data_IF_147576973049
#
_entry.id   IF_147576973049
#
_cell.length_a   1.000
_cell.length_b   1.000
_cell.length_c   1.000
_cell.angle_alpha   90.00
_cell.angle_beta   90.00
_cell.angle_gamma   90.00
#
_symmetry.space_group_name_H-M   'P 1'
#
loop_
_entity.id
_entity.type
_entity.pdbx_description
1 polymer ?
#
# COMPACT_ATOMS: atom_id res chain seq x y z
N UNK A 1 7.00 5.56 -24.74
CA UNK A 1 6.02 6.30 -24.57
C UNK A 1 5.12 5.36 -25.41
N UNK A 2 4.53 4.62 -24.28
CA UNK A 2 3.64 3.80 -25.27
C UNK A 2 2.46 3.40 -22.96
N UNK A 3 1.70 4.31 -23.09
CA UNK A 3 1.06 3.87 -21.35
C UNK A 3 0.11 2.99 -21.88
N UNK A 4 -0.44 2.28 -20.64
CA UNK A 4 -1.85 1.58 -20.57
C UNK A 4 -2.82 2.36 -19.67
N UNK A 5 -3.85 2.63 -20.50
CA UNK A 5 -5.05 3.40 -19.81
C UNK A 5 -5.97 2.58 -19.82
N UNK A 6 -7.05 2.44 -18.83
CA UNK A 6 -8.29 1.74 -18.36
C UNK A 6 -9.24 2.81 -18.02
N UNK A 7 -10.53 2.44 -18.37
CA UNK A 7 -11.43 3.00 -18.45
C UNK A 7 -12.32 1.85 -17.40
N UNK A 8 -12.61 2.25 -16.24
CA UNK A 8 -13.02 1.10 -15.65
C UNK A 8 -15.03 2.09 -15.19
N UNK A 9 -15.78 1.29 -16.12
CA UNK A 9 -17.03 1.48 -15.96
C UNK A 9 -18.05 0.69 -15.13
N UNK A 10 -18.04 1.15 -14.09
CA UNK A 10 -18.78 0.63 -13.26
C UNK A 10 -20.14 0.61 -13.01
N UNK A 11 -21.36 -0.61 -13.36
CA UNK A 11 -22.63 -0.30 -13.54
C UNK A 11 -23.54 -0.71 -12.34
N UNK A 12 -23.91 0.05 -11.54
CA UNK A 12 -24.30 -0.18 -10.00
C UNK A 12 -26.11 -0.37 -10.47
N UNK A 13 -26.63 -1.35 -10.61
CA UNK A 13 -28.61 -1.98 -10.34
C UNK A 13 -28.74 -1.43 -9.33
N UNK A 14 -29.48 -0.69 -8.92
CA UNK A 14 -30.58 -0.59 -7.72
C UNK A 14 -31.37 -1.56 -8.06
N UNK A 15 -31.98 -2.09 -6.99
CA UNK A 15 -32.98 -3.26 -7.09
C UNK A 15 -34.36 -2.40 -6.57
N UNK A 16 -35.18 -1.89 -8.02
CA UNK A 16 -36.57 -1.53 -7.02
C UNK A 16 -37.56 -2.46 -7.32
N UNK A 17 -38.19 -2.22 -6.18
CA UNK A 17 -39.16 -3.53 -6.09
C UNK A 17 -40.26 -2.40 -7.01
N UNK A 18 -40.87 -3.53 -7.55
CA UNK A 18 -41.72 -3.58 -8.95
C UNK A 18 -43.53 -2.77 -8.61
N UNK A 19 -43.61 -1.53 -9.28
CA UNK A 19 -44.62 -1.07 -9.91
C UNK A 19 -44.99 -0.63 -10.97
N UNK A 20 -46.23 -1.25 -11.90
CA UNK A 20 -46.03 -0.71 -13.00
C UNK A 20 -46.96 0.67 -13.13
N UNK A 21 -46.20 1.52 -14.08
CA UNK A 21 -46.53 2.84 -14.38
C UNK A 21 -45.94 2.98 -15.90
N UNK A 22 -46.84 3.45 -17.10
CA UNK A 22 -46.55 3.81 -18.14
C UNK A 22 -45.96 5.04 -18.10
N UNK A 23 -45.25 5.89 -18.73
CA UNK A 23 -45.13 7.29 -18.53
C UNK A 23 -44.09 7.65 -20.19
N UNK A 24 -45.06 8.73 -20.63
CA UNK A 24 -44.95 9.01 -21.53
C UNK A 24 -43.47 9.82 -21.84
N UNK A 25 -43.01 9.83 -23.07
CA UNK A 25 -41.69 10.58 -23.37
C UNK A 25 -41.68 12.01 -23.77
N UNK A 26 -41.48 12.72 -23.17
CA UNK A 26 -41.02 14.07 -23.01
C UNK A 26 -39.69 14.63 -23.69
N UNK A 27 -39.52 14.98 -24.54
CA UNK A 27 -37.88 15.36 -25.26
C UNK A 27 -37.57 16.88 -24.23
N UNK A 28 -36.72 16.80 -23.08
CA UNK A 28 -36.09 17.69 -22.19
C UNK A 28 -34.58 18.03 -22.77
N UNK A 29 -34.36 20.01 -23.16
CA UNK A 29 -32.75 19.76 -23.47
C UNK A 29 -31.84 19.32 -22.43
N UNK A 30 -30.72 19.13 -23.47
CA UNK A 30 -29.88 18.88 -23.26
C UNK A 30 -28.99 20.22 -22.42
N UNK A 31 -28.71 19.92 -20.83
CA UNK A 31 -28.02 21.02 -20.33
C UNK A 31 -26.34 20.63 -20.29
N UNK A 32 -25.58 21.28 -20.95
CA UNK A 32 -24.29 20.46 -21.36
C UNK A 32 -23.54 20.59 -19.62
N UNK A 33 -23.51 19.37 -19.20
CA UNK A 33 -22.72 18.92 -17.94
C UNK A 33 -21.18 18.67 -18.05
N UNK A 34 -20.54 19.75 -18.04
CA UNK A 34 -19.25 19.85 -17.79
C UNK A 34 -18.81 18.28 -16.60
N UNK A 35 -18.77 17.58 -17.15
CA UNK A 35 -18.17 16.21 -16.15
C UNK A 35 -17.03 16.40 -16.27
N UNK A 36 -15.74 16.12 -15.48
CA UNK A 36 -14.44 16.26 -14.53
C UNK A 36 -14.34 14.20 -14.82
N UNK A 37 -12.83 14.84 -15.48
CA UNK A 37 -11.48 13.03 -15.38
C UNK A 37 -11.37 13.45 -14.65
N UNK A 38 -10.81 12.11 -13.60
CA UNK A 38 -10.35 12.41 -12.50
C UNK A 38 -9.09 11.17 -13.30
N UNK A 39 -7.77 11.79 -12.92
CA UNK A 39 -6.59 11.04 -13.45
C UNK A 39 -5.74 11.17 -12.29
N UNK A 40 -5.66 9.63 -11.59
CA UNK A 40 -5.00 9.26 -10.46
C UNK A 40 -3.51 8.42 -11.39
N UNK A 41 -2.52 9.08 -10.92
CA UNK A 41 -1.35 9.27 -11.40
C UNK A 41 -0.52 8.75 -10.02
N UNK A 42 0.45 7.32 -10.33
CA UNK A 42 1.05 6.99 -9.51
C UNK A 42 2.69 6.68 -10.24
N UNK A 43 3.37 7.54 -10.06
CA UNK A 43 4.72 7.57 -10.75
C UNK A 43 5.78 6.67 -9.46
N UNK A 44 6.27 5.60 -10.54
CA UNK A 44 7.45 5.17 -9.95
C UNK A 44 8.87 5.44 -10.03
N UNK A 45 9.05 6.40 -9.19
CA UNK A 45 10.08 7.47 -8.77
C UNK A 45 11.45 5.96 -8.12
N UNK A 46 11.77 5.59 -9.36
CA UNK A 46 14.04 5.42 -8.38
C UNK A 46 13.89 6.75 -8.22
N UNK A 47 14.70 6.83 -6.48
CA UNK A 47 15.27 7.89 -6.11
C UNK A 47 16.46 8.44 -6.60
N UNK A 48 16.25 9.31 -7.45
CA UNK A 48 17.47 10.17 -8.57
C UNK A 48 17.05 11.70 -8.14
N UNK A 49 17.56 12.46 -7.38
CA UNK A 49 17.77 13.85 -7.25
C UNK A 49 16.55 14.94 -7.39
N UNK A 50 15.93 15.18 -6.27
CA UNK A 50 15.15 16.68 -5.90
C UNK A 50 16.32 17.19 -5.67
N UNK A 51 17.36 18.17 -6.27
CA UNK A 51 17.14 19.47 -6.46
C UNK A 51 16.39 20.17 -6.72
N UNK A 52 16.11 21.59 -6.33
CA UNK A 52 15.14 22.40 -6.60
C UNK A 52 13.58 22.83 -7.72
N UNK A 53 12.63 22.47 -6.90
CA UNK A 53 11.36 22.49 -7.46
C UNK A 53 11.07 23.92 -7.35
N UNK A 54 11.53 24.94 -7.49
CA UNK A 54 11.09 26.47 -7.29
C UNK A 54 9.80 26.34 -8.24
N UNK A 55 8.71 26.49 -7.30
CA UNK A 55 7.22 26.89 -8.06
C UNK A 55 7.48 28.17 -8.58
N UNK A 56 7.36 28.21 -10.11
CA UNK A 56 7.33 28.95 -11.12
C UNK A 56 5.63 29.23 -11.45
N UNK A 57 5.36 30.20 -10.44
CA UNK A 57 4.09 31.07 -10.51
C UNK A 57 4.23 31.90 -11.59
N UNK A 58 2.78 32.64 -12.42
CA UNK A 58 3.21 33.53 -13.54
C UNK A 58 3.27 34.72 -12.68
N UNK A 59 3.35 36.11 -13.80
CA UNK A 59 3.72 37.33 -12.93
C UNK A 59 2.69 37.98 -12.59
N UNK A 60 3.10 38.90 -11.50
CA UNK A 60 2.64 39.80 -10.53
C UNK A 60 2.45 41.30 -11.26
N UNK A 61 1.58 41.26 -11.82
CA UNK A 61 0.66 42.56 -12.47
C UNK A 61 -0.47 42.40 -13.44
N UNK A 62 -1.58 42.78 -12.45
CA UNK A 62 -3.20 43.41 -12.64
C UNK A 62 -4.20 43.34 -11.83
N UNK A 63 -4.76 44.32 -11.61
CA UNK A 63 -5.82 44.54 -10.87
C UNK A 63 -5.60 45.41 -9.62
N UNK A 64 -5.06 46.53 -9.05
CA UNK A 64 -5.85 47.54 -8.58
C UNK A 64 -6.80 48.68 -9.44
N UNK A 65 -7.68 48.94 -8.54
CA UNK A 65 -8.41 49.86 -8.94
C UNK A 65 -9.83 49.29 -8.84
N UNK A 66 -10.65 49.25 -8.24
CA UNK A 66 -12.25 49.59 -7.60
C UNK A 66 -12.81 49.86 -6.50
N UNK A 67 -12.99 51.41 -6.44
CA UNK A 67 -13.82 52.34 -6.03
C UNK A 67 -14.80 51.87 -4.91
N UNK A 68 -14.85 51.83 -3.58
CA UNK A 68 -15.60 52.28 -2.43
C UNK A 68 -16.98 53.12 -3.13
N UNK A 69 -18.61 52.64 -3.17
CA UNK A 69 -19.56 53.36 -3.34
C UNK A 69 -20.78 52.55 -2.11
N UNK A 70 -21.38 53.49 -1.45
CA UNK A 70 -22.05 53.52 -0.18
C UNK A 70 -22.99 52.33 -0.67
N UNK A 71 -23.31 51.33 1.04
CA UNK A 71 -24.46 50.59 0.76
C UNK A 71 -25.36 50.90 2.36
N UNK A 72 -26.71 50.58 2.53
CA UNK A 72 -27.58 51.74 3.30
C UNK A 72 -27.91 50.67 5.02
N UNK A 73 -27.84 51.80 5.45
CA UNK A 73 -28.37 51.54 7.07
C UNK A 73 -28.85 50.10 7.52
N UNK A 74 -28.42 49.76 8.40
CA UNK A 74 -29.11 48.64 9.25
C UNK A 74 -30.05 49.18 10.12
N UNK A 75 -31.06 48.74 10.35
CA UNK A 75 -32.02 49.31 11.67
C UNK A 75 -32.09 48.21 12.67
N UNK A 76 -32.17 48.79 14.13
CA UNK A 76 -32.31 48.43 14.90
C UNK A 76 -32.13 47.04 15.77
N UNK A 77 -31.30 46.98 17.06
CA UNK A 77 -32.00 45.85 18.07
C UNK A 77 -32.94 45.43 18.58
N UNK A 78 -33.81 44.41 19.16
CA UNK A 78 -34.35 43.83 19.93
C UNK A 78 -34.05 43.78 21.38
N UNK A 79 -34.18 43.97 22.17
CA UNK A 79 -34.37 43.91 24.09
C UNK A 79 -34.50 42.35 23.87
N UNK A 80 -34.23 41.86 25.41
CA UNK A 80 -33.67 40.58 25.67
C UNK A 80 -35.10 40.35 26.49
N UNK A 81 -35.35 38.94 26.28
CA UNK A 81 -36.92 38.22 27.23
C UNK A 81 -35.99 37.05 27.91
N UNK A 82 -36.34 37.28 29.37
CA UNK A 82 -36.88 35.91 29.96
C UNK A 82 -35.90 34.95 30.24
N UNK A 83 -35.60 35.05 32.22
CA UNK A 83 -34.95 34.29 32.67
C UNK A 83 -35.91 32.69 32.60
N UNK A 84 -35.10 31.47 32.40
CA UNK A 84 -36.22 30.08 33.07
C UNK A 84 -35.04 29.70 33.67
N UNK A 85 -34.57 29.14 34.84
CA UNK A 85 -33.85 28.64 35.63
C UNK A 85 -33.71 27.20 35.06
N UNK A 86 -32.62 26.81 35.33
CA UNK A 86 -32.46 25.33 34.99
C UNK A 86 -31.81 24.75 35.90
N UNK A 87 -31.98 23.94 36.40
CA UNK A 87 -31.28 22.92 38.10
C UNK A 87 -30.10 22.32 36.98
N UNK A 88 -28.68 22.50 37.50
CA UNK A 88 -27.61 21.57 37.17
C UNK A 88 -27.35 20.37 38.05
N UNK A 89 -27.87 19.58 36.72
CA UNK A 89 -27.52 18.17 37.48
C UNK A 89 -26.21 17.72 37.15
N UNK A 90 -25.84 17.57 38.16
CA UNK A 90 -24.15 16.92 38.04
C UNK A 90 -24.31 15.59 37.88
N UNK A 91 -23.88 15.75 36.20
CA UNK A 91 -23.51 14.64 35.74
C UNK A 91 -21.91 14.36 36.02
N UNK A 92 -21.71 13.46 36.69
CA UNK A 92 -19.75 13.32 36.87
C UNK A 92 -19.99 12.88 35.30
N UNK A 93 -19.01 13.68 34.78
CA UNK A 93 -18.58 12.78 33.62
C UNK A 93 -17.38 12.25 33.76
N UNK A 94 -17.23 10.88 33.30
CA UNK A 94 -16.12 10.24 33.03
C UNK A 94 -16.10 10.82 31.58
N UNK A 95 -14.41 11.62 31.60
CA UNK A 95 -13.88 12.26 30.26
C UNK A 95 -13.67 10.63 29.22
N UNK A 96 -14.61 10.50 28.56
CA UNK A 96 -14.19 9.80 27.26
C UNK A 96 -13.45 10.21 26.76
N UNK A 97 -11.76 9.66 26.99
CA UNK A 97 -10.40 10.25 26.29
C UNK A 97 -10.45 10.74 24.74
N UNK A 98 -9.98 11.68 24.33
CA UNK A 98 -10.00 12.10 23.18
C UNK A 98 -9.37 11.05 22.34
N UNK A 99 -9.85 10.94 20.55
CA UNK A 99 -9.22 10.21 19.98
C UNK A 99 -8.17 9.99 19.81
N UNK A 100 -7.28 11.16 19.62
CA UNK A 100 -5.57 11.45 20.25
C UNK A 100 -4.99 11.24 21.40
N UNK A 101 -5.91 10.84 22.75
CA UNK A 101 -4.85 10.78 23.67
C UNK A 101 -5.11 9.13 23.98
N UNK A 102 -6.27 8.49 23.35
CA UNK A 102 -6.03 7.00 22.94
C UNK A 102 -5.25 6.57 21.79
N UNK A 103 -4.85 7.28 20.62
CA UNK A 103 -3.38 7.09 20.02
C UNK A 103 -2.73 7.15 20.87
N UNK A 104 -2.29 8.65 21.27
CA UNK A 104 -1.13 8.03 21.89
C UNK A 104 -0.58 7.54 23.03
N UNK A 105 -1.55 7.28 23.88
CA UNK A 105 -1.58 5.77 24.73
C UNK A 105 -1.43 4.78 23.89
N UNK A 106 -1.80 4.32 22.86
CA UNK A 106 -1.44 2.83 22.20
C UNK A 106 -0.36 2.81 21.83
N UNK A 107 0.27 3.97 21.18
CA UNK A 107 1.67 4.22 20.69
C UNK A 107 2.87 4.09 21.67
N UNK A 108 2.63 4.70 23.18
CA UNK A 108 3.13 4.85 23.76
C UNK A 108 3.42 3.30 24.24
N UNK A 109 2.64 2.36 24.53
CA UNK A 109 2.09 1.21 25.23
C UNK A 109 2.89 0.14 24.10
N UNK A 110 2.67 0.02 22.31
CA UNK A 110 3.41 -0.01 21.60
C UNK A 110 4.99 -0.20 21.76
N UNK A 111 5.27 1.02 22.20
CA UNK A 111 6.67 1.24 21.92
C UNK A 111 7.27 0.85 23.15
N UNK A 112 6.93 0.45 24.58
CA UNK A 112 7.09 -0.97 25.42
C UNK A 112 7.52 -2.04 25.46
N UNK A 113 6.76 -2.32 24.13
CA UNK A 113 6.87 -3.89 24.02
C UNK A 113 8.07 -4.23 23.18
N UNK A 114 8.65 -5.25 23.59
CA UNK A 114 9.94 -5.42 22.78
C UNK A 114 9.45 -6.99 21.82
N UNK A 115 10.40 -6.39 20.78
CA UNK A 115 10.32 -7.11 19.24
C UNK A 115 11.39 -7.68 18.45
N UNK A 116 11.42 -8.57 18.23
CA UNK A 116 12.37 -9.69 17.60
C UNK A 116 12.30 -9.69 16.25
N UNK A 117 12.47 -8.86 15.27
CA UNK A 117 12.38 -8.60 13.73
C UNK A 117 13.13 -9.89 13.03
N UNK A 118 12.64 -10.76 12.54
CA UNK A 118 13.78 -11.49 11.35
C UNK A 118 13.63 -11.28 9.93
N UNK A 119 14.37 -11.66 9.23
CA UNK A 119 14.42 -11.00 7.99
C UNK A 119 15.24 -12.55 7.40
N UNK A 120 14.06 -13.78 7.01
CA UNK A 120 14.53 -14.84 6.21
C UNK A 120 14.53 -14.06 4.93
N UNK A 121 15.73 -14.55 4.30
CA UNK A 121 15.99 -14.46 3.10
C UNK A 121 17.05 -13.43 3.29
N UNK A 122 17.95 -12.89 4.17
CA UNK A 122 18.38 -11.81 4.31
C UNK A 122 19.80 -11.40 3.34
N UNK A 123 20.14 -12.65 2.95
CA UNK A 123 21.41 -12.67 1.86
C UNK A 123 21.00 -11.87 0.46
N UNK A 124 19.39 -12.12 0.17
CA UNK A 124 18.80 -11.49 -0.90
C UNK A 124 18.88 -10.19 -1.27
N UNK A 125 18.75 -9.70 -2.59
CA UNK A 125 18.43 -8.29 -2.62
C UNK A 125 17.11 -7.64 -2.69
N UNK A 126 16.17 -7.67 -1.90
CA UNK A 126 14.97 -7.42 -1.33
C UNK A 126 15.08 -6.70 0.23
N UNK A 127 15.97 -7.82 0.64
CA UNK A 127 16.32 -8.00 2.09
C UNK A 127 17.79 -6.44 2.30
N UNK A 128 18.72 -6.61 0.90
CA UNK A 128 19.32 -5.58 1.27
C UNK A 128 19.35 -4.22 0.66
N UNK A 129 18.38 -3.80 -0.40
CA UNK A 129 18.02 -3.21 -0.90
C UNK A 129 16.44 -1.95 -0.46
N UNK A 130 16.24 -3.27 0.32
CA UNK A 130 14.98 -2.41 0.76
C UNK A 130 14.50 -2.52 2.44
N UNK A 131 14.28 -4.17 2.45
CA UNK A 131 14.14 -4.56 3.81
C UNK A 131 14.94 -3.76 5.45
N UNK A 132 16.12 -3.85 5.14
CA UNK A 132 17.01 -3.60 5.99
C UNK A 132 17.57 -1.97 6.31
N UNK A 133 17.80 -1.46 5.02
CA UNK A 133 17.27 0.09 4.68
C UNK A 133 15.68 0.79 6.04
N UNK A 134 14.51 -0.17 5.47
CA UNK A 134 13.47 0.35 6.02
C UNK A 134 13.46 0.36 7.26
N UNK A 135 13.73 -0.75 8.15
CA UNK A 135 14.04 -1.06 9.47
C UNK A 135 15.34 0.01 10.16
N UNK A 136 15.82 0.36 9.13
CA UNK A 136 17.56 1.36 9.87
C UNK A 136 16.68 2.54 9.86
N UNK A 137 15.43 3.12 9.06
CA UNK A 137 14.58 4.38 8.72
C UNK A 137 13.96 4.17 10.14
N UNK A 138 12.96 3.24 10.21
CA UNK A 138 12.04 3.19 11.61
C UNK A 138 12.97 3.36 12.96
N UNK A 139 13.96 2.89 13.07
CA UNK A 139 15.56 3.17 14.11
C UNK A 139 15.63 4.58 13.74
N UNK A 140 15.94 5.38 12.80
CA UNK A 140 16.63 6.38 12.70
C UNK A 140 15.62 7.81 12.82
N UNK A 141 14.38 7.59 12.82
CA UNK A 141 13.12 7.78 13.22
C UNK A 141 12.66 7.60 14.86
N UNK A 142 12.98 6.57 15.30
CA UNK A 142 12.51 6.44 16.79
C UNK A 142 11.42 5.95 16.65
N UNK A 143 11.09 5.30 15.29
CA UNK A 143 9.46 4.49 15.26
C UNK A 143 9.50 2.86 15.48
N UNK A 144 10.93 2.32 16.05
CA UNK A 144 10.59 1.15 16.18
C UNK A 144 10.27 0.79 18.01
N UNK A 145 10.19 0.20 18.64
CA UNK A 145 10.23 -0.32 20.26
C UNK A 145 11.73 0.51 20.51
N UNK A 146 11.54 0.71 22.31
CA UNK A 146 12.57 0.76 22.89
C UNK A 146 14.01 -0.49 22.62
N UNK A 147 13.11 -2.00 22.85
CA UNK A 147 13.90 -2.94 23.23
C UNK A 147 13.58 -3.87 21.44
N UNK A 148 14.85 -3.74 20.49
CA UNK A 148 14.32 -4.74 19.81
C UNK A 148 15.38 -5.40 18.98
N UNK A 149 15.21 -6.15 18.24
CA UNK A 149 16.92 -6.94 17.71
C UNK A 149 16.17 -7.42 16.55
N UNK A 150 17.57 -7.20 15.66
CA UNK A 150 16.97 -7.67 14.01
C UNK A 150 17.94 -8.81 13.81
N UNK A 151 17.56 -10.14 13.12
CA UNK A 151 18.01 -11.61 12.87
C UNK A 151 17.90 -11.55 11.17
N UNK A 152 19.26 -11.47 10.89
CA UNK A 152 18.90 -12.29 9.58
C UNK A 152 19.18 -13.82 9.14
N UNK A 153 18.26 -14.47 7.94
CA UNK A 153 18.09 -16.04 8.42
C UNK A 153 18.63 -16.28 6.66
N UNK A 154 19.47 -16.90 6.50
CA UNK A 154 19.71 -17.29 5.11
C UNK A 154 20.46 -18.36 5.12
N UNK A 155 20.71 -19.58 3.90
CA UNK A 155 21.47 -20.66 3.76
C UNK A 155 22.88 -20.38 3.41
N UNK A 156 23.37 -18.82 3.14
CA UNK A 156 24.75 -18.61 3.21
C UNK A 156 25.05 -18.17 4.28
N UNK A 157 26.47 -19.03 4.78
CA UNK A 157 27.27 -19.16 5.80
C UNK A 157 28.27 -17.65 6.00
N UNK A 158 27.23 -17.25 7.14
CA UNK A 158 28.44 -15.68 6.94
C UNK A 158 28.80 -15.61 8.85
N UNK A 159 29.31 -14.96 9.10
CA UNK A 159 29.82 -14.47 10.66
C UNK A 159 28.99 -12.82 10.62
N UNK A 160 28.62 -12.58 12.22
CA UNK A 160 28.13 -11.82 12.71
C UNK A 160 28.92 -10.32 12.28
N UNK A 161 30.04 -10.27 12.19
CA UNK A 161 30.70 -9.79 11.61
C UNK A 161 29.98 -8.93 9.83
N UNK A 162 30.66 -9.92 8.94
CA UNK A 162 30.06 -10.29 7.93
C UNK A 162 29.09 -9.80 7.76
N UNK A 163 27.77 -10.02 8.38
CA UNK A 163 26.78 -9.42 8.26
C UNK A 163 26.29 -8.08 8.38
N UNK A 164 26.92 -7.54 9.53
CA UNK A 164 27.11 -6.00 10.09
C UNK A 164 27.61 -5.36 8.73
N UNK A 165 28.77 -5.91 8.34
CA UNK A 165 29.22 -5.09 7.16
C UNK A 165 28.40 -5.04 5.75
N UNK A 166 28.03 -6.23 5.49
CA UNK A 166 27.08 -6.15 4.68
C UNK A 166 25.75 -5.34 4.63
N UNK A 167 25.49 -5.44 5.85
CA UNK A 167 24.18 -4.24 5.97
C UNK A 167 24.54 -2.65 6.16
N UNK A 168 25.52 -2.80 6.60
CA UNK A 168 26.50 -1.36 6.51
C UNK A 168 26.31 -0.99 5.40
N UNK A 169 27.07 -1.22 4.33
CA UNK A 169 27.44 -1.25 3.08
C UNK A 169 25.95 -0.69 2.06
N UNK A 170 24.77 -1.29 2.69
CA UNK A 170 23.26 -1.33 2.27
C UNK A 170 22.64 -0.18 2.80
N UNK A 171 22.98 0.45 4.10
CA UNK A 171 22.32 1.46 4.21
C UNK A 171 22.86 2.55 3.97
N UNK A 172 21.71 3.48 3.46
CA UNK A 172 21.80 4.51 2.89
C UNK A 172 21.24 6.47 4.16
N UNK A 173 22.10 7.18 4.63
CA UNK A 173 21.55 8.23 4.77
C UNK A 173 20.93 9.12 4.04
N UNK A 174 20.09 8.34 3.80
CA UNK A 174 19.42 9.54 2.61
C UNK A 174 17.95 10.50 3.37
N UNK A 175 17.90 10.06 4.55
CA UNK A 175 16.66 10.38 5.11
C UNK A 175 17.42 11.75 6.41
N UNK A 176 17.41 13.27 5.48
CA UNK A 176 17.65 14.20 6.71
C UNK A 176 18.37 14.34 7.62
N UNK A 177 19.32 15.35 7.65
CA UNK A 177 20.50 15.58 8.93
C UNK A 177 21.50 14.62 8.96
N UNK A 178 22.14 14.10 7.54
CA UNK A 178 23.37 13.72 8.20
C UNK A 178 24.44 13.63 8.85
N UNK A 179 24.07 14.63 9.65
CA UNK A 179 25.22 15.13 11.05
C UNK A 179 25.03 14.08 12.32
N UNK A 180 24.22 13.14 12.33
CA UNK A 180 24.34 12.07 13.34
C UNK A 180 23.97 10.55 12.54
N UNK A 181 24.50 10.49 11.42
CA UNK A 181 23.84 8.74 10.75
C UNK A 181 25.20 7.92 11.17
N UNK A 182 26.55 8.11 11.15
CA UNK A 182 27.69 7.47 11.41
C UNK A 182 27.13 7.00 13.35
N UNK A 183 26.89 7.94 14.02
CA UNK A 183 26.17 7.55 15.50
C UNK A 183 25.11 6.35 15.39
N UNK A 184 23.91 6.89 14.74
CA UNK A 184 22.95 6.05 14.87
C UNK A 184 23.32 4.43 14.16
N UNK A 185 24.33 4.69 12.99
CA UNK A 185 24.36 3.02 12.23
C UNK A 185 25.55 2.34 13.56
N UNK A 186 26.24 3.15 14.47
CA UNK A 186 27.20 2.14 15.62
C UNK A 186 25.78 2.26 16.57
N UNK A 187 25.02 2.78 17.08
CA UNK A 187 23.52 1.98 17.79
C UNK A 187 23.09 1.14 17.14
N UNK A 188 22.52 0.70 15.96
CA UNK A 188 21.72 -0.11 15.08
C UNK A 188 22.35 -1.67 15.17
N UNK A 189 23.73 -1.52 14.42
CA UNK A 189 24.32 -2.59 13.72
C UNK A 189 24.96 -3.95 15.06
N UNK A 190 24.97 -2.76 16.02
CA UNK A 190 25.18 -4.07 17.69
C UNK A 190 23.91 -4.85 17.72
N UNK A 191 22.79 -4.37 17.29
CA UNK A 191 21.18 -5.37 17.65
C UNK A 191 21.29 -6.10 16.26
N UNK A 192 22.23 -6.10 15.27
CA UNK A 192 21.83 -6.72 14.30
C UNK A 192 22.40 -8.08 14.23
N UNK A 193 22.08 -9.80 14.38
CA UNK A 193 22.68 -11.01 14.20
C UNK A 193 21.63 -11.57 12.69
N UNK A 194 22.80 -12.69 12.98
CA UNK A 194 22.76 -13.48 11.46
C UNK A 194 22.67 -14.71 12.26
N UNK A 195 21.89 -15.81 11.65
CA UNK A 195 22.01 -17.57 11.49
C UNK A 195 21.69 -17.85 10.57
N UNK A 196 22.85 -18.95 10.57
CA UNK A 196 22.79 -19.73 9.05
C UNK A 196 21.77 -20.46 8.93
N UNK A 197 20.87 -21.32 7.95
CA UNK A 197 20.01 -22.28 8.00
C UNK A 197 19.76 -22.53 6.78
N UNK A 198 18.82 -23.93 6.81
CA UNK A 198 18.00 -24.27 5.08
C UNK A 198 16.44 -23.63 5.86
N UNK A 199 15.46 -23.50 4.64
CA UNK A 199 14.52 -22.88 4.92
C UNK A 199 13.48 -24.05 4.83
N UNK A 200 14.17 -25.67 4.73
CA UNK A 200 12.79 -26.75 4.94
C UNK A 200 13.45 -27.38 5.75
N UNK A 201 14.39 -27.11 6.89
CA UNK A 201 14.95 -28.02 7.82
C UNK A 201 13.94 -27.46 9.40
N UNK A 202 13.52 -27.81 10.22
CA UNK A 202 13.10 -27.85 11.36
C UNK A 202 14.14 -27.34 12.22
N UNK A 203 14.73 -28.20 12.40
CA UNK A 203 16.14 -28.07 12.99
C UNK A 203 16.82 -26.80 13.32
N UNK A 204 16.38 -26.22 12.38
CA UNK A 204 17.64 -24.90 11.59
C UNK A 204 16.82 -23.98 12.65
N UNK A 205 15.35 -24.00 12.22
CA UNK A 205 14.65 -23.10 12.60
C UNK A 205 14.68 -23.25 14.32
N UNK A 206 14.61 -24.49 14.77
CA UNK A 206 15.24 -24.42 16.59
C UNK A 206 16.37 -23.59 16.97
N UNK A 207 17.25 -23.96 15.89
CA UNK A 207 18.38 -23.37 16.44
C UNK A 207 18.43 -21.61 16.15
N UNK A 208 17.83 -21.02 15.03
CA UNK A 208 16.98 -19.91 15.30
C UNK A 208 16.76 -19.36 16.22
N UNK A 209 15.16 -20.25 16.75
CA UNK A 209 14.67 -19.86 18.18
C UNK A 209 15.23 -20.37 19.22
N UNK A 210 16.24 -20.59 19.63
CA UNK A 210 16.85 -20.37 20.89
C UNK A 210 17.78 -19.21 20.81
N UNK A 211 18.67 -18.48 19.76
CA UNK A 211 18.98 -17.22 19.25
C UNK A 211 18.15 -16.08 20.05
N UNK A 212 17.11 -16.40 19.38
CA UNK A 212 16.18 -15.16 19.63
C UNK A 212 15.29 -15.22 21.27
N UNK A 213 15.23 -16.41 21.36
CA UNK A 213 15.38 -17.07 22.98
C UNK A 213 16.30 -16.22 24.18
N UNK A 214 17.41 -16.10 23.67
CA UNK A 214 18.56 -15.84 24.69
C UNK A 214 18.11 -13.96 24.88
N UNK A 215 18.23 -13.01 23.82
CA UNK A 215 17.39 -11.72 24.08
C UNK A 215 15.90 -11.88 24.54
N UNK A 216 15.34 -12.45 24.12
CA UNK A 216 13.62 -12.88 25.09
C UNK A 216 13.86 -12.82 26.96
N UNK A 217 14.51 -13.86 27.11
CA UNK A 217 14.18 -14.57 28.38
C UNK A 217 14.62 -14.03 29.56
N UNK A 218 14.70 -12.60 29.21
CA UNK A 218 14.74 -11.25 30.45
C UNK A 218 13.23 -10.19 30.28
N UNK A 219 12.66 -10.53 29.09
CA UNK A 219 11.22 -9.85 28.79
C UNK A 219 9.59 -10.58 29.13
N UNK A 220 9.22 -9.86 29.31
CA UNK A 220 7.58 -10.13 30.05
C UNK A 220 6.91 -10.82 28.82
N UNK A 221 7.09 -10.04 28.02
CA UNK A 221 6.42 -10.12 26.50
C UNK A 221 7.46 -10.45 25.25
N UNK A 222 7.15 -11.12 24.12
CA UNK A 222 8.78 -11.69 23.04
C UNK A 222 7.62 -11.50 22.03
N UNK A 223 7.41 -10.36 21.75
CA UNK A 223 6.83 -10.00 19.93
C UNK A 223 7.89 -10.47 18.89
N UNK A 224 7.69 -11.40 17.75
CA UNK A 224 8.33 -12.29 16.60
C UNK A 224 7.71 -11.20 15.34
N UNK A 225 8.67 -10.62 14.59
CA UNK A 225 8.09 -10.40 12.73
C UNK A 225 8.98 -11.06 12.20
N UNK A 226 8.28 -12.31 11.21
CA UNK A 226 9.25 -12.91 10.33
C UNK A 226 9.18 -12.04 8.79
N UNK A 227 10.05 -11.35 8.12
CA UNK A 227 9.83 -10.70 6.81
C UNK A 227 10.18 -12.02 6.21
N UNK A 228 9.79 -12.52 5.45
CA UNK A 228 9.64 -13.32 4.24
C UNK A 228 10.08 -12.43 3.15
N UNK A 229 11.68 -12.26 2.65
CA UNK A 229 12.21 -12.11 1.87
C UNK A 229 13.05 -13.39 0.75
N UNK A 230 11.99 -14.10 0.38
CA UNK A 230 11.92 -15.51 -0.13
C UNK A 230 10.96 -15.80 -1.56
N UNK A 231 11.10 -16.49 -2.29
CA UNK A 231 11.00 -16.74 -3.30
C UNK A 231 9.33 -17.34 -3.04
N UNK A 232 8.41 -17.55 -3.65
CA UNK A 232 7.01 -18.35 -3.33
C UNK A 232 6.96 -19.75 -2.71
N UNK A 233 7.93 -20.84 -3.77
CA UNK A 233 8.21 -21.73 -3.65
C UNK A 233 8.59 -22.06 -2.10
N UNK A 234 9.29 -21.18 -1.48
CA UNK A 234 10.24 -21.21 0.07
C UNK A 234 9.12 -21.06 0.93
N UNK A 235 8.42 -20.24 0.64
CA UNK A 235 7.45 -19.44 1.60
C UNK A 235 6.19 -20.71 2.69
N UNK A 236 5.73 -21.63 2.43
CA UNK A 236 5.10 -22.58 2.73
C UNK A 236 5.93 -23.33 3.56
N UNK A 237 7.55 -23.69 3.37
CA UNK A 237 8.18 -23.83 3.94
C UNK A 237 8.98 -23.60 5.25
N UNK A 238 9.25 -22.22 4.78
CA UNK A 238 9.05 -21.50 6.12
C UNK A 238 8.13 -21.05 6.83
N UNK A 239 7.12 -20.81 6.66
CA UNK A 239 5.91 -20.50 7.43
C UNK A 239 5.47 -21.67 8.18
N UNK A 240 5.89 -22.90 7.76
CA UNK A 240 5.85 -24.19 8.32
C UNK A 240 6.67 -23.90 9.67
N UNK A 241 7.98 -23.88 9.29
CA UNK A 241 8.76 -24.51 10.22
C UNK A 241 9.03 -23.28 11.58
N UNK A 242 8.55 -21.88 10.77
CA UNK A 242 8.39 -20.84 11.69
C UNK A 242 7.08 -21.06 13.11
N UNK A 243 5.80 -21.46 12.27
CA UNK A 243 5.03 -21.97 13.29
C UNK A 243 5.12 -23.22 14.19
N UNK A 244 5.93 -24.43 13.82
CA UNK A 244 6.22 -25.08 14.50
C UNK A 244 7.51 -25.08 15.97
N UNK A 245 8.34 -24.57 15.34
CA UNK A 245 9.58 -24.42 15.91
C UNK A 245 10.30 -22.87 16.48
N UNK A 246 9.95 -21.88 15.84
CA UNK A 246 10.15 -20.54 16.16
C UNK A 246 8.75 -19.80 16.24
N UNK A 247 8.07 -20.01 16.49
CA UNK A 247 6.58 -19.27 17.19
C UNK A 247 7.19 -18.29 18.49
N UNK A 248 6.84 -17.15 18.75
CA UNK A 248 6.45 -16.81 19.91
C UNK A 248 5.56 -17.47 21.39
N UNK A 249 6.53 -17.85 21.92
CA UNK A 249 5.95 -18.36 23.27
C UNK A 249 5.12 -16.88 24.09
N UNK A 250 5.53 -15.95 23.52
CA UNK A 250 4.80 -14.92 24.79
C UNK A 250 4.46 -13.68 24.58
N UNK A 251 3.65 -13.70 23.47
CA UNK A 251 3.41 -12.67 22.49
C UNK A 251 3.35 -12.90 21.31
N UNK A 252 3.25 -11.91 20.25
CA UNK A 252 2.39 -12.15 18.75
C UNK A 252 3.44 -12.93 18.02
N UNK A 253 3.02 -13.78 16.81
CA UNK A 253 4.02 -13.69 15.97
C UNK A 253 3.12 -13.62 14.56
N UNK A 254 3.95 -12.56 13.78
CA UNK A 254 3.43 -11.73 12.72
C UNK A 254 4.34 -12.42 11.68
N UNK A 255 3.62 -12.88 10.66
CA UNK A 255 4.88 -13.19 9.39
C UNK A 255 4.46 -12.21 7.87
N UNK A 256 5.50 -11.58 7.42
CA UNK A 256 5.44 -10.75 6.38
C UNK A 256 5.63 -11.27 4.71
N UNK A 257 4.70 -10.84 3.84
CA UNK A 257 5.38 -11.99 3.04
C UNK A 257 4.83 -11.56 1.49
N UNK A 258 5.86 -11.69 0.84
CA UNK A 258 5.76 -10.62 -0.46
C UNK A 258 5.08 -11.03 -1.65
N UNK A 259 4.36 -10.69 -3.18
CA UNK A 259 4.04 -10.92 -3.97
C UNK A 259 4.99 -11.74 -4.94
N UNK A 260 5.00 -12.67 -5.61
CA UNK A 260 3.57 -12.93 -6.12
C UNK A 260 2.87 -14.42 -5.18
N UNK A 261 1.37 -14.05 -5.20
CA UNK A 261 0.66 -14.56 -4.45
C UNK A 261 -0.05 -15.48 -5.49
N UNK A 262 0.56 -16.37 -6.03
CA UNK A 262 -0.14 -17.25 -7.52
C UNK A 262 -0.09 -16.86 -8.47
N UNK A 263 -0.35 -17.05 -9.48
CA UNK A 263 -0.60 -16.53 -10.63
C UNK A 263 -1.38 -16.61 -11.62
N UNK A 264 -3.31 -17.41 -10.83
CA UNK A 264 -4.21 -17.37 -11.22
C UNK A 264 -5.27 -17.35 -9.84
N UNK A 265 -6.84 -17.36 -10.13
CA UNK A 265 -7.53 -17.70 -8.60
C UNK A 265 -7.49 -18.97 -8.25
N UNK A 266 -6.68 -20.43 -9.29
CA UNK A 266 -6.75 -21.27 -8.55
C UNK A 266 -5.55 -21.43 -7.50
N UNK A 267 -4.31 -21.74 -8.14
CA UNK A 267 -2.88 -21.46 -7.61
C UNK A 267 -2.98 -20.14 -6.38
N UNK A 268 -3.42 -19.05 -6.30
CA UNK A 268 -3.70 -18.11 -4.88
C UNK A 268 -4.59 -18.80 -4.14
N UNK A 269 -5.49 -19.97 -4.76
CA UNK A 269 -6.67 -20.79 -3.55
C UNK A 269 -5.86 -21.96 -3.12
N UNK A 270 -5.09 -22.56 -3.56
CA UNK A 270 -4.22 -23.72 -3.12
C UNK A 270 -3.44 -23.07 -2.39
N UNK A 271 -2.51 -22.09 -2.31
CA UNK A 271 -1.13 -20.89 -1.70
C UNK A 271 -1.98 -20.61 -0.68
N UNK A 272 -3.23 -19.86 -0.12
CA UNK A 272 -4.43 -19.62 0.88
C UNK A 272 -4.61 -20.73 1.30
N UNK A 273 -5.32 -21.50 1.05
CA UNK A 273 -5.39 -22.86 2.15
C UNK A 273 -4.34 -23.20 2.48
N UNK A 274 -3.01 -23.75 2.37
CA UNK A 274 -1.91 -23.68 2.68
C UNK A 274 -1.29 -22.86 3.43
N UNK A 275 -1.42 -21.67 3.49
CA UNK A 275 -1.22 -20.82 4.07
C UNK A 275 -1.96 -20.44 5.72
N UNK A 276 -3.44 -20.51 5.36
CA UNK A 276 -4.11 -20.60 6.58
C UNK A 276 -4.41 -21.76 7.42
N UNK A 277 -3.74 -22.75 7.26
CA UNK A 277 -3.39 -23.95 8.16
C UNK A 277 -2.31 -24.00 8.99
N UNK A 278 -1.77 -22.89 8.57
CA UNK A 278 -0.14 -23.10 9.60
C UNK A 278 -0.21 -21.04 10.03
N UNK A 279 -0.67 -20.14 9.59
CA UNK A 279 -0.62 -18.81 10.36
C UNK A 279 -2.17 -18.49 10.16
N UNK A 280 -2.82 -18.07 11.39
CA UNK A 280 -3.99 -17.19 11.19
C UNK A 280 -4.03 -15.51 10.42
N UNK A 281 -5.07 -15.14 9.78
CA UNK A 281 -5.38 -14.08 9.26
C UNK A 281 -4.53 -12.93 9.66
N UNK A 282 -4.71 -12.67 11.02
CA UNK A 282 -4.03 -11.90 12.35
C UNK A 282 -3.01 -11.48 11.79
N UNK A 283 -2.10 -12.98 11.56
CA UNK A 283 -0.80 -13.49 11.62
C UNK A 283 -0.05 -12.61 10.39
N UNK A 284 -0.79 -12.71 8.94
CA UNK A 284 -0.44 -12.78 7.97
C UNK A 284 -0.70 -11.47 7.42
N UNK A 285 0.44 -10.76 7.04
CA UNK A 285 0.63 -9.58 6.09
C UNK A 285 1.41 -9.92 4.67
N UNK A 286 0.46 -9.72 3.84
CA UNK A 286 0.25 -9.88 2.72
C UNK A 286 1.08 -8.26 1.84
N UNK A 287 2.11 -8.25 1.61
CA UNK A 287 2.53 -6.74 0.96
C UNK A 287 2.28 -7.07 -0.82
N UNK A 288 1.58 -5.36 -0.53
CA UNK A 288 1.36 -4.41 -1.74
C UNK A 288 2.03 -3.10 -1.34
N UNK A 289 3.36 -3.10 -1.91
CA UNK A 289 3.94 -2.02 -1.56
C UNK A 289 3.20 -0.65 -1.95
N UNK A 290 2.25 -0.53 -3.15
CA UNK A 290 1.62 0.67 -3.44
C UNK A 290 0.75 1.09 -2.49
N UNK A 291 0.45 0.40 -1.49
CA UNK A 291 -0.44 0.70 -0.54
C UNK A 291 0.50 1.60 0.40
N UNK A 292 1.96 1.30 0.78
CA UNK A 292 2.85 2.25 1.43
C UNK A 292 3.06 3.40 0.82
N UNK A 293 2.69 3.66 -0.50
CA UNK A 293 2.70 5.23 -0.93
C UNK A 293 1.90 6.45 -0.17
N UNK A 294 2.71 7.37 -0.33
CA UNK A 294 1.92 8.61 0.67
C UNK A 294 0.86 8.70 -0.37
N UNK A 295 0.55 9.18 -1.27
CA UNK A 295 -0.38 9.80 -2.25
C UNK A 295 -1.30 8.72 -2.22
N UNK A 296 -1.07 7.47 -1.76
CA UNK A 296 -2.23 6.05 -1.77
C UNK A 296 -2.95 6.64 -1.26
N UNK A 297 -2.06 6.31 0.34
CA UNK A 297 -3.27 6.41 1.80
C UNK A 297 -3.62 7.94 1.85
N UNK A 298 -3.08 8.45 1.11
CA UNK A 298 -4.25 10.35 1.23
C UNK A 298 -5.68 10.25 0.46
N UNK A 299 -5.71 9.04 -0.09
CA UNK A 299 -7.08 9.06 -0.96
C UNK A 299 -7.76 8.98 0.28
N UNK A 300 -7.90 8.30 1.04
CA UNK A 300 -8.63 8.04 2.01
C UNK A 300 -9.27 9.51 2.63
N UNK A 301 -8.39 10.14 3.45
CA UNK A 301 -8.24 11.60 4.04
C UNK A 301 -8.67 12.53 2.72
N UNK A 302 -8.45 12.07 1.60
CA UNK A 302 -9.20 13.37 0.33
C UNK A 302 -10.66 12.84 0.11
N UNK A 303 -10.79 11.53 0.07
CA UNK A 303 -12.25 10.97 0.16
C UNK A 303 -13.52 11.59 1.25
N UNK A 304 -13.01 11.26 2.29
CA UNK A 304 -13.93 11.04 3.52
C UNK A 304 -13.64 11.44 4.23
N UNK A 305 -12.86 13.10 4.94
CA UNK A 305 -12.32 13.96 5.65
C UNK A 305 -13.10 15.22 5.08
N UNK A 306 -13.08 15.14 3.85
CA UNK A 306 -13.75 16.29 2.73
C UNK A 306 -15.02 16.24 2.27
N UNK A 307 -15.93 17.44 3.18
CA UNK A 307 -17.41 17.38 2.90
C UNK A 307 -17.71 18.11 1.62
N UNK A 308 -16.70 18.77 0.53
CA UNK A 308 -16.93 19.02 -0.84
C UNK A 308 -16.51 17.93 -1.74
N UNK A 309 -16.29 16.55 -1.63
CA UNK A 309 -15.73 15.81 -2.20
C UNK A 309 -16.93 14.74 -1.85
N UNK A 310 -16.89 14.53 -0.73
CA UNK A 310 -18.17 13.05 -0.66
C UNK A 310 -19.89 13.21 -1.74
N UNK A 311 -19.81 14.70 -1.57
CA UNK A 311 -21.15 14.67 -2.66
C UNK A 311 -20.88 14.43 -3.87
N UNK A 312 -19.89 14.78 -4.55
CA UNK A 312 -19.90 14.93 -6.31
C UNK A 312 -18.24 13.29 -6.41
N UNK A 313 -18.08 12.78 -5.74
CA UNK A 313 -17.21 11.34 -5.65
C UNK A 313 -18.72 10.28 -6.26
N UNK A 314 -19.38 10.52 -7.26
CA UNK A 314 -20.22 9.27 -7.75
C UNK A 314 -20.34 9.79 -9.32
N UNK A 315 -20.97 8.81 -9.92
CA UNK A 315 -21.63 8.80 -11.31
C UNK A 315 -22.41 9.97 -12.20
N UNK A 316 -23.08 10.72 -11.13
CA UNK A 316 -23.45 11.97 -11.53
C UNK A 316 -22.36 13.15 -11.68
N UNK A 317 -21.60 12.93 -11.41
CA UNK A 317 -20.07 14.21 -11.62
C UNK A 317 -19.00 13.67 -11.84
N UNK A 318 -18.98 12.40 -11.80
CA UNK A 318 -17.74 11.50 -12.62
C UNK A 318 -17.96 11.33 -13.67
N UNK A 319 -17.15 11.68 -15.43
CA UNK A 319 -17.44 11.07 -16.19
C UNK A 319 -16.37 9.56 -16.11
N UNK A 320 -15.25 9.88 -15.81
CA UNK A 320 -14.19 8.73 -16.04
C UNK A 320 -13.48 8.83 -15.30
N UNK A 321 -12.49 7.51 -14.58
CA UNK A 321 -11.62 7.66 -13.33
C UNK A 321 -10.26 6.69 -14.89
N UNK A 322 -9.14 7.42 -14.37
CA UNK A 322 -7.89 7.00 -15.20
C UNK A 322 -7.07 6.69 -14.13
N UNK A 323 -6.20 5.42 -13.91
CA UNK A 323 -5.64 4.86 -13.00
C UNK A 323 -4.26 4.42 -14.24
N UNK A 324 -3.28 5.54 -13.80
CA UNK A 324 -1.81 4.95 -14.91
C UNK A 324 -0.46 5.07 -14.28
N UNK A 325 0.13 3.74 -14.77
CA UNK A 325 0.99 3.14 -14.30
C UNK A 325 2.44 3.50 -15.76
N UNK A 326 3.32 4.22 -15.50
CA UNK A 326 4.45 4.14 -16.83
C UNK A 326 5.62 3.94 -16.37
N UNK A 327 6.28 3.36 -16.93
CA UNK A 327 7.90 3.42 -16.77
C UNK A 327 8.80 3.21 -17.75
N UNK A 328 9.79 4.57 -17.61
CA UNK A 328 10.83 4.74 -18.73
C UNK A 328 11.30 3.50 -19.23
N UNK A 329 11.54 2.69 -18.33
CA UNK A 329 12.60 1.48 -18.60
C UNK A 329 12.15 -0.06 -18.92
N UNK A 330 12.69 -0.57 -19.88
CA UNK A 330 12.30 -2.22 -20.30
C UNK A 330 12.38 -3.09 -19.13
N UNK A 331 12.77 -4.59 -19.44
CA UNK A 331 12.66 -5.45 -18.64
C UNK A 331 14.47 -5.87 -18.29
N UNK A 332 15.01 -5.26 -19.03
CA UNK A 332 16.20 -5.26 -18.30
C UNK A 332 17.02 -6.54 -17.85
N UNK A 333 17.21 -7.15 -18.70
CA UNK A 333 17.72 -8.44 -18.76
C UNK A 333 16.73 -9.50 -17.85
N UNK A 334 15.81 -9.53 -17.43
CA UNK A 334 14.67 -10.24 -16.82
C UNK A 334 13.75 -10.59 -17.85
N UNK A 335 13.84 -10.39 -18.90
CA UNK A 335 12.24 -10.87 -19.84
C UNK A 335 12.28 -12.14 -19.28
N UNK A 336 13.01 -13.38 -18.95
CA UNK A 336 12.75 -14.54 -18.42
C UNK A 336 11.89 -15.00 -17.49
N UNK A 337 12.04 -14.27 -16.03
CA UNK A 337 11.21 -13.84 -15.35
C UNK A 337 9.72 -13.07 -15.83
N UNK A 338 9.89 -12.25 -16.37
CA UNK A 338 8.59 -10.79 -16.93
C UNK A 338 7.97 -11.76 -17.41
N UNK A 339 8.09 -12.90 -18.47
CA UNK A 339 7.50 -13.69 -19.65
C UNK A 339 6.62 -14.30 -19.09
N UNK A 340 6.88 -15.11 -17.72
CA UNK A 340 6.04 -15.80 -16.80
C UNK A 340 4.77 -15.32 -16.12
N UNK A 341 5.31 -13.99 -16.08
CA UNK A 341 4.19 -13.14 -14.97
C UNK A 341 3.46 -12.12 -15.77
N UNK A 342 4.04 -11.28 -16.89
CA UNK A 342 3.43 -10.25 -17.38
C UNK A 342 2.72 -9.12 -16.80
N UNK A 343 2.65 -7.79 -17.90
CA UNK A 343 2.29 -7.07 -16.84
C UNK A 343 1.18 -6.92 -16.17
N UNK A 344 -0.09 -7.62 -16.81
CA UNK A 344 -1.38 -7.62 -15.38
C UNK A 344 -0.96 -8.47 -14.54
N UNK A 345 -0.19 -9.62 -14.43
CA UNK A 345 0.00 -9.86 -13.02
C UNK A 345 1.05 -9.26 -12.12
N UNK A 346 2.05 -8.68 -13.07
CA UNK A 346 2.66 -7.90 -12.14
C UNK A 346 2.62 -6.37 -11.18
N UNK A 347 1.57 -6.20 -12.22
CA UNK A 347 1.06 -4.32 -11.85
C UNK A 347 -0.29 -4.34 -11.94
N UNK A 348 -1.05 -4.67 -12.48
CA UNK A 348 -2.52 -4.33 -12.84
C UNK A 348 -2.82 -5.41 -11.49
N UNK A 349 -3.23 -6.72 -11.59
CA UNK A 349 -3.91 -7.62 -10.47
C UNK A 349 -3.42 -7.50 -9.38
N UNK A 350 -2.32 -6.35 -8.71
CA UNK A 350 -2.00 -5.72 -7.33
C UNK A 350 -2.13 -4.72 -7.35
N UNK A 351 -1.33 -3.66 -7.94
CA UNK A 351 -1.25 -2.49 -7.48
C UNK A 351 -2.45 -1.81 -8.00
N UNK A 352 -2.24 -1.50 -9.03
CA UNK A 352 -3.48 -0.25 -9.89
C UNK A 352 -5.11 -1.02 -9.21
N UNK A 353 -5.41 -2.72 -8.91
CA UNK A 353 -6.64 -2.97 -8.20
C UNK A 353 -6.59 -2.38 -6.89
N UNK A 354 -6.06 -2.23 -6.19
CA UNK A 354 -5.17 -1.77 -5.06
C UNK A 354 -5.87 -0.49 -5.32
N UNK A 355 -5.38 0.32 -5.64
CA UNK A 355 -5.33 2.09 -6.04
C UNK A 355 -7.12 2.10 -6.40
N UNK A 356 -7.26 1.66 -7.26
CA UNK A 356 -9.03 1.04 -7.75
C UNK A 356 -10.03 0.97 -6.73
N UNK A 357 -9.19 -0.03 -5.63
CA UNK A 357 -10.22 -0.32 -4.61
C UNK A 357 -10.30 1.50 -3.87
N UNK A 358 -9.35 1.67 -3.25
CA UNK A 358 -9.30 3.40 -2.48
C UNK A 358 -9.99 4.25 -3.13
N UNK A 359 -9.82 4.53 -4.36
CA UNK A 359 -10.85 5.30 -5.44
C UNK A 359 -12.05 5.18 -5.44
N UNK A 360 -12.60 3.86 -5.21
CA UNK A 360 -14.41 3.38 -5.52
C UNK A 360 -15.06 2.99 -4.74
N UNK A 361 -14.06 2.48 -3.41
CA UNK A 361 -15.13 1.92 -2.53
C UNK A 361 -15.83 2.52 -1.64
N UNK A 362 -17.15 2.13 -0.71
CA UNK A 362 -17.76 2.94 0.04
C UNK A 362 -17.01 3.96 1.28
N UNK A 363 -17.83 4.64 1.61
CA UNK A 363 -17.78 5.40 3.10
C UNK A 363 -17.11 4.26 4.19
N UNK A 364 -16.04 3.57 4.70
CA UNK A 364 -16.10 2.38 5.79
C UNK A 364 -17.22 2.90 6.99
N UNK A 365 -16.86 2.06 7.93
CA UNK A 365 -17.89 2.56 8.88
C UNK A 365 -17.29 2.93 10.10
N UNK A 366 -15.93 2.48 9.94
CA UNK A 366 -14.85 3.24 10.75
C UNK A 366 -13.73 3.24 10.00
N UNK A 367 -12.56 3.75 10.79
CA UNK A 367 -11.35 3.69 10.41
C UNK A 367 -10.43 2.03 10.58
N UNK A 368 -11.11 1.69 11.17
CA UNK A 368 -10.75 -0.02 11.53
C UNK A 368 -10.09 -0.49 10.25
N UNK A 369 -8.86 -1.22 10.73
CA UNK A 369 -8.76 -2.02 9.55
C UNK A 369 -9.27 -2.85 8.67
N UNK A 370 -10.37 -3.75 9.93
CA UNK A 370 -11.25 -4.83 8.62
C UNK A 370 -12.58 -4.01 7.95
N UNK A 371 -13.32 -3.05 8.54
CA UNK A 371 -13.69 -2.05 7.79
C UNK A 371 -13.50 -1.58 6.62
N UNK A 372 -12.43 -1.05 6.79
CA UNK A 372 -11.48 -0.78 5.28
C UNK A 372 -11.70 -1.88 4.54
N UNK A 373 -11.18 -3.07 4.82
CA UNK A 373 -10.82 -4.44 4.17
C UNK A 373 -12.45 -4.89 3.16
N UNK A 374 -13.35 -4.47 4.04
CA UNK A 374 -14.96 -5.20 4.10
C UNK A 374 -15.08 -4.21 2.88
N UNK A 375 -14.89 -2.68 2.76
CA UNK A 375 -15.50 -1.97 1.58
C UNK A 375 -14.61 -2.57 0.53
N UNK A 376 -13.54 -2.49 0.36
CA UNK A 376 -12.75 -2.86 -1.20
C UNK A 376 -13.02 -4.44 -1.20
N UNK A 377 -12.93 -5.09 -0.07
CA UNK A 377 -13.86 -6.36 -1.03
C UNK A 377 -15.37 -6.51 -1.32
N UNK A 378 -16.27 -5.71 -0.94
CA UNK A 378 -17.25 -5.43 -1.20
C UNK A 378 -17.55 -5.16 -2.84
N UNK A 379 -16.56 -4.06 -3.00
CA UNK A 379 -16.39 -3.30 -4.11
C UNK A 379 -16.16 -4.39 -5.48
N UNK A 380 -14.66 -5.12 -4.98
CA UNK A 380 -14.25 -5.98 -5.84
C UNK A 380 -15.20 -7.01 -6.30
N UNK A 381 -15.71 -7.42 -5.50
CA UNK A 381 -16.93 -8.87 -5.82
C UNK A 381 -17.82 -7.69 -6.13
N UNK A 382 -18.33 -6.43 -6.91
CA UNK A 382 -19.25 -5.87 -7.16
C UNK A 382 -18.75 -6.05 -8.86
N UNK A 383 -17.34 -5.89 -8.89
CA UNK A 383 -16.81 -5.59 -10.55
C UNK A 383 -16.99 -6.96 -11.14
N UNK A 384 -17.71 -6.05 -12.50
CA UNK A 384 -17.90 -7.65 -13.93
C UNK A 384 -16.18 -7.95 -14.18
N UNK A 385 -16.59 -9.34 -14.66
CA UNK A 385 -15.65 -10.09 -15.18
C UNK A 385 -15.10 -9.49 -16.19
N UNK A 386 -13.35 -9.01 -16.83
CA UNK A 386 -13.46 -8.72 -17.46
C UNK A 386 -13.31 -9.60 -18.95
N UNK A 387 -13.40 -9.20 -19.88
CA UNK A 387 -13.23 -10.06 -21.52
C UNK A 387 -12.41 -9.45 -22.35
N UNK A 388 -12.01 -10.16 -23.30
CA UNK A 388 -11.38 -9.95 -24.29
C UNK A 388 -10.92 -8.90 -25.09
N UNK A 389 -12.50 -8.10 -25.17
CA UNK A 389 -12.87 -6.62 -25.32
C UNK A 389 -12.48 -5.41 -24.61
N UNK A 390 -12.28 -6.13 -23.33
CA UNK A 390 -12.06 -5.01 -22.39
C UNK A 390 -10.79 -4.58 -22.14
N UNK A 391 -9.79 -4.86 -23.11
CA UNK A 391 -8.11 -4.93 -23.10
C UNK A 391 -7.51 -4.59 -24.26
N UNK A 392 -6.46 -3.61 -24.15
CA UNK A 392 -5.86 -3.01 -25.54
C UNK A 392 -4.35 -4.45 -24.74
N UNK A 393 -3.83 -5.07 -25.29
CA UNK A 393 -2.20 -5.54 -24.98
C UNK A 393 -1.68 -5.49 -26.36
N UNK A 394 -0.18 -4.53 -25.53
CA UNK A 394 1.11 -4.02 -26.48
C UNK A 394 2.06 -4.68 -25.95
N UNK A 395 3.22 -4.81 -27.31
CA UNK A 395 4.08 -5.41 -26.22
C UNK A 395 5.60 -4.52 -27.47
N UNK A 396 6.49 -3.58 -26.57
CA UNK A 396 7.26 -2.75 -27.15
C UNK A 396 8.39 -3.53 -27.72
N UNK A 397 8.75 -2.67 -28.91
CA UNK A 397 9.87 -2.72 -29.61
C UNK A 397 10.92 -1.88 -29.92
N UNK A 398 11.95 -2.26 -30.43
CA UNK A 398 13.53 -1.59 -29.66
C UNK A 398 13.54 -0.35 -30.96
N UNK A 399 14.05 0.43 -30.48
CA UNK A 399 14.21 1.87 -31.19
C UNK A 399 15.18 2.44 -31.96
N UNK A 400 16.20 1.34 -32.19
CA UNK A 400 17.80 1.61 -32.50
C UNK A 400 19.28 1.40 -31.40
N UNK A 401 19.68 1.65 -31.93
CA UNK A 401 21.35 1.16 -31.08
C UNK A 401 20.60 1.84 -29.42
N UNK A 402 20.96 0.90 -28.53
CA UNK A 402 21.01 0.83 -27.06
C UNK A 402 19.59 0.56 -26.65
N UNK A 403 18.81 0.88 -27.32
CA UNK A 403 17.51 0.63 -26.67
C UNK A 403 16.64 -0.99 -27.43
N UNK A 404 17.02 -2.11 -26.96
CA UNK A 404 16.31 -3.54 -27.40
C UNK A 404 14.99 -3.60 -27.12
N UNK A 405 14.39 -4.10 -27.93
CA UNK A 405 12.93 -4.57 -28.13
C UNK A 405 12.76 -5.34 -27.21
N UNK A 406 11.60 -5.99 -26.70
CA UNK A 406 11.30 -6.95 -25.65
C UNK A 406 11.32 -8.58 -26.33
N UNK A 407 11.59 -8.76 -27.69
CA UNK A 407 12.12 -9.83 -27.88
C UNK A 407 13.80 -10.02 -28.53
N UNK A 408 14.45 -8.68 -27.61
CA UNK A 408 15.75 -8.37 -27.92
C UNK A 408 16.45 -8.57 -26.76
N UNK A 409 15.85 -8.79 -25.39
CA UNK A 409 16.68 -9.27 -24.37
C UNK A 409 17.19 -10.62 -24.04
N UNK A 410 18.23 -11.00 -23.67
CA UNK A 410 18.80 -11.58 -23.23
C UNK A 410 18.03 -12.37 -21.88
N UNK A 411 17.66 -14.03 -22.86
CA UNK A 411 16.74 -15.11 -22.20
C UNK A 411 15.30 -15.34 -22.39
N UNK A 412 14.73 -14.78 -23.23
CA UNK A 412 13.50 -14.81 -23.29
C UNK A 412 13.28 -16.06 -24.36
N UNK A 413 12.20 -16.86 -24.47
CA UNK A 413 11.98 -17.84 -24.51
C UNK A 413 11.78 -18.06 -26.35
N UNK A 414 11.32 -18.45 -27.38
CA UNK A 414 11.00 -18.20 -28.59
C UNK A 414 9.96 -18.21 -28.79
N UNK A 415 8.49 -18.20 -28.03
CA UNK A 415 7.66 -18.31 -27.93
C UNK A 415 6.80 -17.30 -28.53
N UNK A 416 5.60 -17.28 -29.80
CA UNK A 416 5.22 -16.32 -30.23
C UNK A 416 3.50 -15.56 -29.51
N UNK A 417 3.43 -14.67 -28.89
CA UNK A 417 2.48 -13.79 -28.59
C UNK A 417 1.27 -13.60 -29.27
N UNK A 418 0.49 -14.31 -29.97
CA UNK A 418 -0.89 -14.05 -30.44
C UNK A 418 -1.57 -13.15 -30.39
N UNK A 419 -1.22 -12.17 -30.70
CA UNK A 419 -2.37 -10.86 -30.75
C UNK A 419 -3.23 -10.77 -31.72
N UNK A 420 -4.24 -11.03 -30.55
CA UNK A 420 -5.79 -11.14 -31.51
C UNK A 420 -6.08 -9.23 -31.83
N UNK A 421 -5.97 -8.90 -32.86
CA UNK A 421 -6.69 -7.65 -33.07
C UNK A 421 -8.39 -7.87 -32.87
N UNK A 422 -9.30 -7.28 -31.94
CA UNK A 422 -11.04 -7.09 -31.76
C UNK A 422 -10.91 -5.85 -31.88
N UNK A 423 -11.99 -5.39 -33.32
CA UNK A 423 -12.29 -4.29 -33.13
C UNK A 423 -13.68 -4.22 -32.79
N UNK A 424 -13.96 -2.64 -32.40
CA UNK A 424 -15.15 -2.54 -31.42
C UNK A 424 -15.87 -1.95 -31.79
N UNK A 425 -17.21 -2.36 -31.96
CA UNK A 425 -18.15 -1.10 -31.69
C UNK A 425 -19.20 -1.13 -30.35
N UNK A 426 -19.69 -0.23 -29.66
CA UNK A 426 -20.53 0.00 -28.97
C UNK A 426 -19.92 -0.27 -26.92
N UNK A 427 -19.56 0.81 -26.29
CA UNK A 427 -19.65 0.84 -24.95
C UNK A 427 -20.29 2.17 -24.77
N UNK A 428 -21.57 1.96 -23.92
CA UNK A 428 -22.22 2.88 -23.52
C UNK A 428 -22.18 2.60 -22.16
N UNK A 429 -21.73 4.09 -21.20
CA UNK A 429 -21.39 3.94 -19.57
C UNK A 429 -19.97 4.73 -19.33
#
# INVERSE_FOLDING_TARGET
MEGVAFVVGGVNRLAGRGGRGVLSCRRGREVGSRRRVIVAEAEAGVAQTEKDIVVNGLPADAAQDVVLADGPKLLARPEPVGQARSEVVHVAGDSDPSLMDSMHKRLDAMKKQPVSIVVVGASGDLAKKKTFPAIFSLFYHDLLPEDFVVYGYARSKMTQEEFRELIMSTLTCRVIDGRKCSEKMDEFLPRCHYVSGKYDVSSDFSALNKELAMFESSKEVSNRLFYLAVPPSVFQKAASNINLAARSPKGYTRVVVEKPFGKDAESYRELRAALSSILSEEETYRIDHYLGKELVQNLMSLRFANSIFEPIWNRNYIQSVQIVFKENFGVEGRAGYFDGVGIIRDIMQNHLLQVLALVAMEPPVSLHAEDIRNEKVKLLRSMEKLTKDSFVIGQYQGKGEGQPGYREDEGKPEAEIVLNKVGNHHLRG
#
